data_IF_154262133561
#
_entry.id   IF_154262133561
#
_cell.length_a   1.000
_cell.length_b   1.000
_cell.length_c   1.000
_cell.angle_alpha   90.00
_cell.angle_beta   90.00
_cell.angle_gamma   90.00
#
_symmetry.space_group_name_H-M   'P 1'
#
loop_
_entity.id
_entity.type
_entity.pdbx_description
1 polymer ?
#
# COMPACT_ATOMS: atom_id res chain seq x y z
N UNK A 1 6.88 5.94 -6.77
CA UNK A 1 6.17 5.96 -5.20
C UNK A 1 5.96 7.66 -5.30
N UNK A 2 4.38 8.06 -4.42
CA UNK A 2 3.95 9.57 -4.37
C UNK A 2 4.60 10.06 -2.99
N UNK A 3 4.39 9.52 -1.79
CA UNK A 3 4.80 9.84 -0.89
C UNK A 3 4.71 8.38 0.36
N UNK A 4 5.66 9.04 1.07
CA UNK A 4 5.97 7.90 2.76
C UNK A 4 5.75 8.58 3.96
N UNK A 5 5.85 8.11 4.65
CA UNK A 5 5.30 8.13 6.47
C UNK A 5 4.04 8.52 6.62
N UNK A 6 3.10 8.21 5.64
CA UNK A 6 1.70 9.14 6.00
C UNK A 6 1.15 8.30 7.42
N UNK A 7 1.05 9.35 8.23
CA UNK A 7 0.21 8.84 9.57
C UNK A 7 -0.55 9.17 9.30
N UNK A 8 -1.95 7.82 9.57
CA UNK A 8 -3.40 7.72 9.90
C UNK A 8 -3.98 7.15 10.02
N UNK A 9 -3.74 5.36 9.94
CA UNK A 9 -4.65 4.61 9.57
C UNK A 9 -4.33 3.44 10.65
N UNK A 10 -2.95 2.72 10.93
CA UNK A 10 -2.90 1.67 11.78
C UNK A 10 -1.38 1.49 11.64
N UNK A 11 -0.57 2.57 11.29
CA UNK A 11 0.87 2.44 11.29
C UNK A 11 1.62 3.57 9.97
N UNK A 12 2.84 3.75 9.60
CA UNK A 12 3.27 4.42 8.65
C UNK A 12 3.33 3.81 7.37
N UNK A 13 2.65 4.95 6.69
CA UNK A 13 1.85 4.09 5.29
C UNK A 13 2.26 4.79 4.12
N UNK A 14 2.57 4.11 3.01
CA UNK A 14 2.95 4.77 2.00
C UNK A 14 1.89 4.37 0.68
N UNK A 15 1.85 6.00 0.10
CA UNK A 15 1.42 6.22 -1.20
C UNK A 15 1.90 5.32 -2.39
N UNK A 16 1.29 4.88 -3.26
CA UNK A 16 1.77 4.62 -4.85
C UNK A 16 1.07 5.03 -5.52
N UNK A 17 1.27 5.61 -6.97
CA UNK A 17 0.40 6.10 -7.98
C UNK A 17 0.92 4.20 -8.66
N UNK A 18 -0.31 3.96 -9.56
CA UNK A 18 0.09 2.87 -10.03
C UNK A 18 -0.63 2.93 -11.71
N UNK A 19 -0.09 2.57 -12.70
CA UNK A 19 -0.40 2.57 -13.75
C UNK A 19 -0.94 1.54 -14.46
N UNK A 20 -2.33 1.61 -15.22
CA UNK A 20 -3.41 0.32 -14.74
C UNK A 20 -4.39 0.89 -13.81
N UNK A 21 -5.14 0.83 -13.83
CA UNK A 21 -6.00 1.63 -12.72
C UNK A 21 -6.66 0.27 -12.20
N UNK A 22 -6.96 0.25 -10.59
CA UNK A 22 -7.92 -0.91 -10.23
C UNK A 22 -9.03 -0.28 -9.48
N UNK A 23 -10.47 -0.64 -10.22
CA UNK A 23 -11.67 -0.58 -9.87
C UNK A 23 -11.45 1.04 -9.77
N UNK A 24 -11.23 1.80 -11.28
CA UNK A 24 -11.11 2.90 -11.84
C UNK A 24 -10.15 3.60 -10.53
N UNK A 25 -9.59 3.64 -9.82
CA UNK A 25 -8.74 3.90 -8.69
C UNK A 25 -6.56 3.61 -9.60
N UNK A 26 -5.59 4.55 -9.17
CA UNK A 26 -5.05 4.96 -9.31
C UNK A 26 -3.68 5.36 -8.20
N UNK A 27 -4.18 4.92 -7.33
CA UNK A 27 -3.68 5.33 -5.70
C UNK A 27 -3.61 3.99 -5.07
N UNK A 28 -2.97 3.37 -4.61
CA UNK A 28 -2.68 2.37 -3.23
C UNK A 28 -1.86 3.17 -2.08
N UNK A 29 -2.73 3.03 -1.07
CA UNK A 29 -2.24 2.97 -0.05
C UNK A 29 -1.86 1.34 0.86
N UNK A 30 -0.13 1.30 1.03
CA UNK A 30 0.36 0.22 1.87
C UNK A 30 0.70 0.36 2.96
N UNK A 31 0.50 -0.15 3.73
CA UNK A 31 1.02 -0.21 5.53
C UNK A 31 0.87 -1.59 6.14
N UNK A 32 1.97 -1.54 7.15
CA UNK A 32 1.94 -2.64 7.72
C UNK A 32 0.88 -2.79 9.19
N UNK A 33 0.49 -3.42 9.39
CA UNK A 33 -0.57 -3.60 10.85
C UNK A 33 0.63 -4.31 11.79
N UNK A 34 1.31 -4.62 12.77
CA UNK A 34 2.18 -5.18 13.72
C UNK A 34 1.09 -6.23 14.21
N UNK A 35 1.36 -6.93 14.68
CA UNK A 35 1.27 -8.40 15.15
C UNK A 35 0.78 -7.54 16.96
N UNK A 36 -0.90 -8.22 17.18
CA UNK A 36 -1.37 -7.69 18.78
C UNK A 36 -2.52 -8.59 18.72
N UNK A 37 -2.19 -8.60 20.12
CA UNK A 37 -3.14 -9.52 20.43
C UNK A 37 -3.75 -10.81 20.45
N UNK A 38 -2.36 -11.48 19.99
CA UNK A 38 -2.30 -12.81 19.35
C UNK A 38 -2.43 -12.80 18.07
N UNK A 39 -2.94 -12.01 17.46
CA UNK A 39 -3.19 -12.04 15.80
C UNK A 39 -1.42 -11.98 14.97
N UNK A 40 -1.60 -12.68 14.16
CA UNK A 40 -0.56 -12.04 13.27
C UNK A 40 -0.27 -10.56 12.76
N UNK A 41 0.96 -10.34 12.19
CA UNK A 41 1.12 -8.85 11.32
C UNK A 41 0.67 -9.24 10.42
N UNK A 42 0.31 -8.18 9.47
CA UNK A 42 -0.44 -7.97 8.05
C UNK A 42 -0.02 -6.89 7.63
N UNK A 43 0.58 -7.03 6.14
CA UNK A 43 0.47 -5.75 5.17
C UNK A 43 -0.56 -5.77 4.12
N UNK A 44 -1.42 -4.94 4.18
CA UNK A 44 -2.55 -4.11 3.71
C UNK A 44 -2.42 -3.25 2.83
N UNK A 45 -2.83 -3.21 1.51
CA UNK A 45 -3.17 -2.67 0.54
C UNK A 45 -4.81 -2.44 0.72
N UNK A 46 -4.90 -1.01 0.01
CA UNK A 46 -5.40 -0.19 0.15
C UNK A 46 -6.45 0.74 -1.18
N UNK A 47 -7.38 0.88 -2.08
CA UNK A 47 -7.68 1.52 -2.97
C UNK A 47 -7.22 3.32 -1.89
N UNK A 48 -6.58 4.38 -2.59
CA UNK A 48 -6.85 5.56 -2.68
C UNK A 48 -6.98 6.28 -3.38
N UNK A 49 -7.36 7.93 -3.04
CA UNK A 49 -7.08 8.79 -4.20
C UNK A 49 -5.92 9.65 -3.60
N UNK A 50 -5.04 10.46 -4.66
CA UNK A 50 -3.78 11.24 -4.62
C UNK A 50 -3.46 11.96 -3.24
N UNK A 51 -4.89 12.19 -2.53
CA UNK A 51 -4.58 12.82 -1.02
C UNK A 51 -4.81 11.53 0.12
N UNK A 52 -4.12 10.64 -0.42
CA UNK A 52 -3.96 9.39 0.32
C UNK A 52 -5.30 9.21 1.54
N UNK A 53 -6.35 9.12 0.77
CA UNK A 53 -8.00 9.29 1.14
C UNK A 53 -8.41 7.86 0.54
N UNK A 54 -8.46 6.76 1.79
CA UNK A 54 -8.85 5.58 1.55
C UNK A 54 -10.62 6.04 1.65
N UNK A 55 -11.58 5.47 0.37
CA UNK A 55 -13.12 6.08 0.56
C UNK A 55 -13.48 4.33 0.60
N UNK A 56 -12.58 2.71 0.58
CA UNK A 56 -12.94 1.49 0.11
C UNK A 56 -12.02 0.72 1.32
N UNK A 57 -12.51 0.39 2.36
CA UNK A 57 -11.69 0.02 3.32
C UNK A 57 -11.39 -1.38 3.40
N UNK A 58 -12.14 -2.41 2.11
CA UNK A 58 -12.05 -3.55 1.77
C UNK A 58 -10.54 -3.52 1.31
N UNK A 59 -9.69 -4.70 1.68
CA UNK A 59 -8.28 -5.32 1.46
C UNK A 59 -7.99 -5.51 0.27
N UNK A 60 -7.17 -4.82 -0.61
CA UNK A 60 -7.36 -5.46 -1.79
C UNK A 60 -6.52 -6.86 -2.09
N UNK A 61 -6.08 -7.29 -3.60
CA UNK A 61 -5.17 -7.73 -3.98
C UNK A 61 -3.71 -7.48 -3.46
N UNK A 62 -2.66 -8.65 -2.93
CA UNK A 62 -1.73 -7.72 -1.98
C UNK A 62 -1.64 -7.70 -0.78
N UNK A 63 -3.07 -7.43 -0.39
CA UNK A 63 -2.84 -7.53 1.13
C UNK A 63 -2.64 -9.02 1.92
N UNK A 64 -1.95 -9.67 2.88
CA UNK A 64 -1.43 -10.33 2.77
C UNK A 64 -1.10 -10.65 4.74
N UNK A 65 -1.00 -11.62 5.19
CA UNK A 65 -0.17 -12.03 6.61
C UNK A 65 1.05 -12.17 6.84
N UNK A 66 2.06 -11.47 7.36
CA UNK A 66 3.20 -11.15 7.46
C UNK A 66 4.15 -10.38 8.24
N UNK A 67 4.87 -11.23 9.16
CA UNK A 67 5.41 -9.78 10.35
C UNK A 67 6.84 -9.54 9.87
N UNK A 68 7.17 -9.31 8.52
CA UNK A 68 8.03 -9.38 7.49
C UNK A 68 7.69 -8.20 6.39
N UNK A 69 7.28 -7.24 6.60
CA UNK A 69 6.58 -6.02 5.31
C UNK A 69 7.65 -5.70 4.30
N UNK A 70 7.21 -6.41 3.04
CA UNK A 70 7.53 -5.96 1.73
C UNK A 70 6.74 -5.89 0.58
N UNK A 71 6.65 -4.54 0.62
CA UNK A 71 6.15 -3.50 -0.31
C UNK A 71 5.97 -4.03 -1.80
N UNK A 72 6.72 -4.21 -2.25
CA UNK A 72 7.36 -5.21 -3.61
C UNK A 72 6.78 -6.36 -3.81
N UNK A 73 6.20 -7.16 -3.23
CA UNK A 73 5.99 -8.41 -2.83
C UNK A 73 4.14 -8.02 -3.03
N UNK A 74 3.92 -6.89 -2.39
CA UNK A 74 2.69 -6.80 -1.88
C UNK A 74 1.98 -5.95 -3.35
N UNK A 75 2.67 -5.04 -4.10
CA UNK A 75 2.62 -4.32 -5.75
C UNK A 75 2.36 -5.56 -6.25
N UNK A 76 3.49 -6.46 -6.56
CA UNK A 76 3.53 -7.74 -7.33
C UNK A 76 2.10 -8.36 -6.80
N UNK A 77 1.49 -8.45 -6.17
CA UNK A 77 0.71 -9.88 -5.88
C UNK A 77 -0.85 -8.51 -6.45
N UNK A 78 -0.45 -7.87 -6.00
CA UNK A 78 -2.05 -6.47 -6.12
C UNK A 78 -2.33 -6.55 -7.62
N UNK A 79 -1.10 -6.82 -8.57
CA UNK A 79 -1.54 -6.62 -9.89
C UNK A 79 -0.44 -6.64 -10.92
N UNK A 80 0.53 -7.51 -10.25
CA UNK A 80 1.77 -7.25 -11.00
C UNK A 80 3.03 -6.15 -11.33
N UNK A 81 2.46 -5.33 -10.33
CA UNK A 81 3.43 -4.00 -10.66
C UNK A 81 4.87 -3.88 -9.71
N UNK A 82 5.87 -2.98 -10.12
CA UNK A 82 6.94 -3.17 -10.10
C UNK A 82 7.73 -1.42 -9.30
N UNK A 83 7.93 -1.16 -7.92
CA UNK A 83 8.33 -0.02 -7.93
C UNK A 83 9.16 0.37 -8.53
N UNK A 84 8.83 1.69 -9.45
CA UNK A 84 9.59 2.78 -9.70
C UNK A 84 10.62 4.16 -9.28
N UNK A 85 11.21 3.90 -8.40
CA UNK A 85 11.54 5.21 -7.93
C UNK A 85 11.55 6.94 -9.38
N UNK A 86 10.95 7.65 -8.92
CA UNK A 86 11.34 8.86 -9.64
C UNK A 86 12.41 9.37 -9.91
N UNK A 87 13.08 9.05 -11.69
CA UNK A 87 14.33 10.01 -11.49
C UNK A 87 14.62 11.06 -10.57
N UNK A 88 15.56 11.38 -9.67
CA UNK A 88 15.77 12.48 -8.80
C UNK A 88 15.59 13.80 -10.03
N UNK A 89 14.76 14.85 -9.87
CA UNK A 89 15.24 15.71 -10.56
C UNK A 89 16.51 16.71 -10.00
N UNK A 90 17.81 16.53 -10.92
CA UNK A 90 19.24 17.10 -10.59
C UNK A 90 18.91 18.85 -10.19
#
# INVERSE_FOLDING_TARGET
MVADGLGGWAGPATLYRIDWPINGKDHLLVFHQPAMYGQPGQLVVLLSDENARVKDTRPQPGSHTTDDPNHHLALQLAGGYRIVEPEAAA
#
